data_IF_493622353045
#
_entry.id   IF_493622353045
#
_cell.length_a   1.000
_cell.length_b   1.000
_cell.length_c   1.000
_cell.angle_alpha   90.00
_cell.angle_beta   90.00
_cell.angle_gamma   90.00
#
_symmetry.space_group_name_H-M   'P 1'
#
loop_
_entity.id
_entity.type
_entity.pdbx_description
1 polymer ?
#
# COMPACT_ATOMS: atom_id res chain seq x y z
N UNK A 1 3.32 23.35 -40.29
CA UNK A 1 3.11 22.63 -39.60
C UNK A 1 4.12 22.08 -38.46
N UNK A 2 3.29 22.32 -37.05
CA UNK A 2 4.53 22.58 -35.71
C UNK A 2 3.59 21.51 -35.23
N UNK A 3 4.43 20.36 -34.47
CA UNK A 3 4.07 19.24 -34.07
C UNK A 3 4.85 19.84 -32.38
N UNK A 4 3.91 19.75 -31.56
CA UNK A 4 4.87 19.61 -30.38
C UNK A 4 4.46 18.33 -29.26
N UNK A 5 5.39 17.52 -28.88
CA UNK A 5 5.54 16.46 -28.04
C UNK A 5 5.80 16.69 -26.64
N UNK A 6 4.59 16.82 -25.73
CA UNK A 6 4.97 17.17 -24.22
C UNK A 6 5.41 15.36 -23.28
N UNK A 7 7.10 15.65 -23.02
CA UNK A 7 7.56 14.68 -22.25
C UNK A 7 7.17 15.13 -20.91
N UNK A 8 6.69 14.56 -20.35
CA UNK A 8 6.44 14.62 -17.99
C UNK A 8 7.50 14.00 -17.65
N UNK A 9 8.52 15.07 -16.64
CA UNK A 9 9.81 14.82 -15.73
C UNK A 9 8.85 13.23 -14.72
N UNK A 10 9.66 12.41 -14.61
CA UNK A 10 9.39 11.79 -13.08
C UNK A 10 9.24 12.87 -12.06
N UNK A 11 8.39 12.32 -11.09
CA UNK A 11 7.95 12.91 -9.94
C UNK A 11 8.51 11.91 -8.89
N UNK A 12 9.15 12.69 -7.62
CA UNK A 12 9.67 12.31 -6.80
C UNK A 12 8.54 11.29 -5.96
N UNK A 13 7.60 11.69 -5.96
CA UNK A 13 6.44 10.81 -5.44
C UNK A 13 5.31 10.66 -6.19
N UNK A 14 4.96 10.98 -7.30
CA UNK A 14 3.75 10.32 -7.78
C UNK A 14 4.38 9.80 -9.22
N UNK A 15 3.63 9.20 -9.36
CA UNK A 15 3.55 8.26 -11.12
C UNK A 15 2.38 8.26 -11.72
N UNK A 16 2.32 8.55 -12.51
CA UNK A 16 1.24 8.35 -13.56
C UNK A 16 0.82 7.34 -14.26
N UNK A 17 -0.47 6.52 -13.93
CA UNK A 17 -0.84 5.75 -14.94
C UNK A 17 -2.04 5.93 -15.87
N UNK A 18 -1.90 6.37 -16.81
CA UNK A 18 -3.23 7.30 -18.10
C UNK A 18 -3.93 8.33 -17.21
N UNK A 19 -4.48 7.89 -16.78
CA UNK A 19 -5.44 9.24 -15.65
C UNK A 19 -5.33 8.93 -14.26
N UNK A 20 -5.22 8.11 -14.06
CA UNK A 20 -4.79 8.00 -12.67
C UNK A 20 -3.32 8.41 -12.17
N UNK A 21 -2.98 8.74 -10.76
CA UNK A 21 -2.07 9.26 -10.00
C UNK A 21 -1.81 8.19 -9.07
N UNK A 22 -0.62 7.32 -9.12
CA UNK A 22 -0.35 6.39 -8.04
C UNK A 22 0.88 6.90 -7.34
N UNK A 23 0.35 7.09 -5.70
CA UNK A 23 1.00 7.26 -4.47
C UNK A 23 1.90 6.57 -3.60
N UNK A 24 3.15 6.23 -3.43
CA UNK A 24 3.33 5.13 -2.81
C UNK A 24 3.64 5.61 -0.72
N UNK A 25 2.74 5.35 -0.15
CA UNK A 25 2.39 5.81 1.19
C UNK A 25 3.50 4.59 1.94
N UNK A 26 4.51 5.81 2.52
CA UNK A 26 5.14 4.41 3.60
C UNK A 26 4.50 4.24 5.44
N UNK A 27 4.10 3.75 5.57
CA UNK A 27 3.72 3.36 7.00
C UNK A 27 4.19 2.84 7.91
N UNK A 28 4.41 2.98 9.25
CA UNK A 28 5.21 2.43 10.37
C UNK A 28 4.32 1.00 9.94
N UNK A 29 4.62 -0.14 10.84
CA UNK A 29 4.16 -1.36 11.39
C UNK A 29 2.93 -1.03 11.95
N UNK A 30 2.70 -0.06 13.45
CA UNK A 30 2.02 0.12 14.37
C UNK A 30 0.57 0.75 13.70
N UNK A 31 0.36 1.64 12.69
CA UNK A 31 0.06 2.89 11.98
C UNK A 31 -0.54 1.61 10.56
N UNK A 32 -0.12 0.26 10.41
CA UNK A 32 -0.59 -0.53 9.67
C UNK A 32 -1.57 -1.66 10.42
N UNK A 33 -0.58 -1.99 11.39
CA UNK A 33 -1.36 -2.79 12.59
C UNK A 33 -2.58 -2.56 13.25
N UNK A 34 -2.76 -1.03 13.47
CA UNK A 34 -3.96 -0.32 14.65
C UNK A 34 -4.87 0.75 14.12
N UNK A 35 -4.37 0.62 12.83
CA UNK A 35 -5.09 1.35 11.81
C UNK A 35 -4.20 3.28 12.00
N UNK A 36 -5.18 4.29 10.96
CA UNK A 36 -4.32 5.80 11.14
C UNK A 36 -5.10 6.51 10.56
N UNK A 37 -5.39 7.95 11.05
CA UNK A 37 -5.65 8.84 9.20
C UNK A 37 -4.61 9.76 9.20
N UNK A 38 -4.09 9.79 7.97
CA UNK A 38 -2.95 10.79 7.59
C UNK A 38 -3.58 11.73 6.71
N UNK A 39 -2.94 12.55 6.45
CA UNK A 39 -2.87 13.52 5.18
C UNK A 39 -2.06 12.93 4.18
N UNK A 40 -2.43 13.10 2.81
CA UNK A 40 -1.43 12.96 1.69
C UNK A 40 -1.86 13.99 0.74
N UNK A 41 -0.74 14.37 0.13
CA UNK A 41 -0.49 15.18 -1.09
C UNK A 41 -1.44 14.70 -2.22
N UNK A 42 -1.73 15.24 -2.80
CA UNK A 42 -2.73 15.74 -4.47
C UNK A 42 -1.91 16.26 -5.48
N UNK A 43 -2.17 15.68 -6.44
CA UNK A 43 -1.19 15.98 -7.89
C UNK A 43 -1.40 17.65 -8.19
N UNK A 44 -2.57 18.25 -7.68
CA UNK A 44 -3.18 19.88 -7.82
C UNK A 44 -2.41 20.75 -6.28
N UNK A 45 -1.47 20.11 -5.62
CA UNK A 45 -0.86 20.66 -4.86
C UNK A 45 -1.83 20.87 -2.73
N UNK A 46 -2.82 20.27 -3.62
CA UNK A 46 -3.86 20.08 -1.87
C UNK A 46 -3.46 19.02 -1.55
N UNK A 47 -4.13 18.92 -0.39
CA UNK A 47 -3.92 17.40 0.84
C UNK A 47 -5.60 16.96 1.08
N UNK A 48 -5.53 15.32 0.65
CA UNK A 48 -6.36 14.95 1.24
C UNK A 48 -6.58 13.70 2.43
N UNK A 49 -6.92 13.79 3.26
CA UNK A 49 -7.51 12.60 4.17
C UNK A 49 -7.56 11.37 4.27
N UNK A 50 -7.23 10.90 4.79
CA UNK A 50 -6.85 9.07 4.45
C UNK A 50 -6.82 8.08 5.29
N UNK A 51 -8.12 7.25 5.49
CA UNK A 51 -8.20 6.36 6.90
C UNK A 51 -7.45 4.90 6.53
N UNK A 52 -6.73 4.85 7.38
CA UNK A 52 -5.88 3.29 7.68
C UNK A 52 -6.62 2.49 7.61
N UNK A 53 -7.25 1.59 7.57
CA UNK A 53 -7.97 0.48 7.91
C UNK A 53 -6.88 -0.38 9.13
N UNK A 54 -6.97 -0.97 9.90
CA UNK A 54 -6.33 -1.15 11.12
C UNK A 54 -6.32 -2.87 10.18
N UNK A 55 -5.19 -3.55 10.40
CA UNK A 55 -4.66 -4.47 10.06
C UNK A 55 -4.15 -4.81 8.63
N UNK A 56 -4.29 -3.22 7.82
CA UNK A 56 -3.24 -2.90 6.24
C UNK A 56 -2.22 -3.56 6.41
N UNK A 57 -2.41 -4.34 5.08
CA UNK A 57 -0.76 -4.86 4.75
C UNK A 57 -0.59 -4.40 3.65
N UNK A 58 1.16 -5.20 3.58
CA UNK A 58 2.01 -4.18 2.39
C UNK A 58 1.22 -4.60 0.83
N UNK A 59 1.51 -3.69 0.21
CA UNK A 59 0.31 -3.16 -0.94
C UNK A 59 -0.91 -3.41 -1.51
N UNK A 60 -1.68 -2.97 -0.44
CA UNK A 60 -2.70 -2.75 -0.05
C UNK A 60 -3.34 -1.20 -0.26
N UNK A 61 -4.74 -1.00 -1.27
CA UNK A 61 -4.77 0.44 -1.98
C UNK A 61 -5.92 0.80 -1.78
N UNK A 62 -5.76 2.07 -1.07
CA UNK A 62 -7.08 3.01 -0.96
C UNK A 62 -7.20 4.06 -2.19
N UNK A 63 -8.72 4.01 -2.78
CA UNK A 63 -8.63 4.86 -4.00
C UNK A 63 -9.81 6.27 -3.42
N UNK A 64 -8.84 6.98 -3.92
CA UNK A 64 -9.48 8.52 -3.54
C UNK A 64 -10.20 8.61 -5.04
N UNK A 65 -11.40 8.77 -5.18
CA UNK A 65 -11.88 8.94 -6.32
C UNK A 65 -11.87 10.39 -6.68
N UNK A 66 -11.54 10.55 -8.13
CA UNK A 66 -11.75 11.95 -8.51
C UNK A 66 -10.60 12.63 -8.11
N UNK A 67 -9.45 11.60 -7.87
CA UNK A 67 -8.27 13.03 -7.50
C UNK A 67 -6.80 12.95 -8.80
N UNK A 68 -7.22 11.78 -9.71
CA UNK A 68 -6.46 11.96 -10.35
C UNK A 68 -6.44 12.67 -11.38
N UNK A 69 -5.89 12.45 -12.97
CA UNK A 69 -5.56 13.59 -13.73
C UNK A 69 -7.00 13.90 -14.30
N UNK A 70 -7.03 15.45 -15.23
CA UNK A 70 -8.29 15.59 -15.65
C UNK A 70 -8.19 15.44 -17.19
N UNK A 71 -8.98 14.70 -17.82
CA UNK A 71 -9.50 14.32 -19.18
C UNK A 71 -9.75 15.12 -19.94
N UNK A 72 -8.98 16.13 -20.81
CA UNK A 72 -9.31 16.76 -21.97
C UNK A 72 -10.23 17.23 -22.62
N UNK A 73 -10.64 15.86 -23.18
CA UNK A 73 -11.74 15.69 -23.94
C UNK A 73 -13.28 15.10 -23.25
N UNK A 74 -13.50 14.62 -22.66
CA UNK A 74 -14.71 13.79 -21.43
C UNK A 74 -14.94 15.06 -20.31
N UNK A 75 -14.06 15.53 -19.91
CA UNK A 75 -13.88 16.24 -18.51
C UNK A 75 -13.78 14.95 -17.54
N UNK A 76 -13.96 14.23 -17.65
CA UNK A 76 -13.82 13.11 -16.71
C UNK A 76 -12.43 13.57 -16.01
N UNK A 77 -12.05 12.91 -14.69
CA UNK A 77 -11.39 12.54 -14.07
C UNK A 77 -10.73 11.33 -13.49
N UNK A 78 -9.45 11.00 -13.60
CA UNK A 78 -8.87 9.86 -12.94
C UNK A 78 -9.35 9.75 -11.65
N UNK A 79 -8.61 8.72 -10.88
CA UNK A 79 -8.46 8.65 -9.64
C UNK A 79 -6.68 8.80 -9.12
N UNK A 80 -7.10 8.91 -7.24
CA UNK A 80 -5.82 8.63 -6.70
C UNK A 80 -5.43 7.39 -5.88
N UNK A 81 -4.59 6.74 -6.57
CA UNK A 81 -4.29 5.47 -5.61
C UNK A 81 -3.31 5.49 -4.73
N UNK A 82 -3.68 5.58 -3.96
CA UNK A 82 -2.42 5.31 -2.31
C UNK A 82 -2.30 3.41 -2.36
N UNK A 83 -0.94 3.50 -2.47
CA UNK A 83 -0.50 2.13 -2.00
C UNK A 83 0.20 2.11 -1.17
N UNK A 84 -0.25 1.30 0.17
CA UNK A 84 0.36 1.32 1.11
C UNK A 84 2.15 0.65 1.23
N UNK A 85 2.75 1.08 1.75
CA UNK A 85 4.22 0.57 2.05
C UNK A 85 4.74 0.49 3.54
N UNK A 86 4.34 -1.11 4.22
CA UNK A 86 4.67 -1.03 5.46
C UNK A 86 6.08 -1.30 5.52
N UNK A 87 6.69 -0.20 6.45
CA UNK A 87 8.04 -0.14 6.61
C UNK A 87 8.28 -0.53 8.04
N UNK A 88 9.68 -1.65 8.50
CA UNK A 88 9.86 -2.09 9.57
C UNK A 88 11.02 -1.06 10.14
N UNK A 89 11.27 -0.81 11.00
CA UNK A 89 12.14 0.20 11.53
C UNK A 89 13.39 -0.37 11.57
N UNK A 90 14.68 -0.11 11.22
CA UNK A 90 16.19 -0.36 10.94
C UNK A 90 16.45 -0.82 12.31
N UNK A 91 16.52 0.37 13.26
CA UNK A 91 16.81 0.71 14.40
C UNK A 91 16.18 1.30 15.27
N UNK A 92 15.92 0.79 16.76
CA UNK A 92 15.48 0.78 17.42
C UNK A 92 15.74 1.80 19.22
N UNK A 93 15.49 2.28 19.72
CA UNK A 93 15.37 2.63 21.00
C UNK A 93 15.63 1.63 21.94
N UNK A 94 16.13 1.72 23.09
CA UNK A 94 16.13 0.61 24.33
C UNK A 94 14.32 0.24 24.44
N UNK A 95 13.78 1.23 24.60
CA UNK A 95 12.45 1.28 25.10
C UNK A 95 11.76 0.87 24.15
N UNK A 96 11.74 1.24 22.63
CA UNK A 96 11.29 0.65 20.95
C UNK A 96 11.32 -1.45 21.48
N UNK A 97 12.31 -1.40 21.85
CA UNK A 97 12.92 -2.64 21.39
C UNK A 97 12.26 -3.93 22.70
N UNK A 98 11.84 -2.80 23.91
CA UNK A 98 11.68 -3.45 25.18
C UNK A 98 10.07 -4.24 24.63
N UNK A 99 9.15 -2.73 23.86
CA UNK A 99 8.03 -2.73 24.01
C UNK A 99 7.69 -4.07 22.44
N UNK A 100 9.05 -4.08 21.83
CA UNK A 100 8.66 -5.20 20.54
C UNK A 100 8.66 -6.32 20.79
N UNK A 101 9.75 -6.60 22.31
CA UNK A 101 9.22 -8.02 22.88
C UNK A 101 8.69 -8.32 23.07
N UNK A 102 7.94 -7.51 23.69
CA UNK A 102 6.64 -8.02 24.79
C UNK A 102 5.71 -8.26 23.70
N UNK A 103 5.65 -7.45 22.74
CA UNK A 103 4.82 -7.92 21.57
C UNK A 103 5.32 -9.36 21.03
N UNK A 104 6.24 -9.16 20.63
CA UNK A 104 6.59 -10.68 19.92
C UNK A 104 6.48 -11.89 21.00
N UNK A 105 6.99 -11.58 22.27
CA UNK A 105 6.22 -12.79 23.16
C UNK A 105 4.93 -13.07 23.22
N UNK A 106 3.74 -12.03 22.95
CA UNK A 106 2.22 -12.19 22.96
C UNK A 106 1.82 -12.46 21.80
N UNK A 107 2.84 -12.31 20.57
CA UNK A 107 2.04 -12.97 19.32
C UNK A 107 2.69 -14.03 19.28
N UNK A 108 3.58 -15.00 20.07
CA UNK A 108 4.01 -16.06 19.53
C UNK A 108 5.51 -16.23 18.46
N UNK A 109 5.37 -17.44 17.72
CA UNK A 109 5.97 -17.55 16.80
C UNK A 109 5.37 -18.52 15.61
N UNK A 110 5.27 -16.87 14.62
CA UNK A 110 4.66 -18.51 13.49
C UNK A 110 5.51 -18.72 12.68
N UNK A 111 5.17 -20.06 13.14
CA UNK A 111 6.05 -20.78 11.99
C UNK A 111 5.29 -21.18 10.66
N UNK A 112 5.68 -20.59 10.09
CA UNK A 112 5.32 -21.47 8.23
C UNK A 112 5.83 -22.24 8.18
N UNK A 113 5.39 -23.45 8.52
CA UNK A 113 5.55 -24.65 7.80
C UNK A 113 5.18 -24.42 6.30
N UNK A 114 5.73 -24.28 5.58
CA UNK A 114 5.40 -24.53 4.26
C UNK A 114 4.71 -26.27 4.07
N UNK A 115 3.53 -26.35 4.52
CA UNK A 115 2.97 -27.70 3.81
C UNK A 115 1.70 -26.78 3.03
N UNK A 116 2.15 -27.15 1.70
CA UNK A 116 0.89 -27.15 1.09
C UNK A 116 0.39 -28.73 0.96
N UNK A 117 -0.62 -28.34 2.50
CA UNK A 117 -1.52 -29.73 2.56
C UNK A 117 -3.22 -29.09 2.11
N UNK A 118 -2.86 -28.12 1.35
CA UNK A 118 -4.95 -27.14 1.65
C UNK A 118 -5.46 -28.15 0.25
N UNK A 119 -4.68 -28.66 -0.99
CA UNK A 119 -5.32 -28.76 -1.81
C UNK A 119 -5.10 -30.09 -2.80
N UNK A 120 -3.77 -29.86 -2.74
CA UNK A 120 -2.99 -31.19 -3.83
C UNK A 120 -3.01 -32.38 -2.52
N UNK A 121 -3.27 -32.49 -1.32
CA UNK A 121 -3.27 -33.48 -0.76
C UNK A 121 -4.41 -34.30 -0.77
N UNK A 122 -6.20 -33.53 -1.11
CA UNK A 122 -7.01 -33.79 -1.24
C UNK A 122 -7.23 -34.66 -2.26
N UNK A 123 -6.63 -34.30 -3.81
CA UNK A 123 -6.97 -34.80 -4.74
C UNK A 123 -5.95 -36.17 -4.94
N UNK A 124 -4.72 -36.43 -3.91
CA UNK A 124 -4.24 -37.45 -4.05
C UNK A 124 -4.67 -38.08 -3.25
N UNK A 125 -5.57 -37.99 -2.17
CA UNK A 125 -6.51 -39.35 -1.55
C UNK A 125 -7.62 -39.56 -2.06
N UNK A 126 -8.19 -38.57 -3.22
CA UNK A 126 -9.20 -39.74 -3.96
C UNK A 126 -8.72 -40.15 -5.12
N UNK A 127 -7.43 -40.47 -5.11
CA UNK A 127 -7.04 -40.59 -6.60
C UNK A 127 -6.17 -42.37 -6.36
N UNK A 128 -5.87 -42.44 -4.89
CA UNK A 128 -5.12 -43.46 -4.61
C UNK A 128 -3.82 -43.55 -4.76
N UNK A 129 -3.00 -42.95 -4.75
CA UNK A 129 -1.61 -42.85 -5.11
C UNK A 129 -1.09 -42.02 -4.43
#
# INVERSE_FOLDING_TARGET
NLYVVIKVRPHRYFKRDGLNIILDLNINMAQAALGDEVEVPLADGKTARVTIPAGSQFGDTIVLRNKGVPDLRSGRRGDQIVRLHVVVPRTLTDEQRKLLKELAESLGKTMHSAEDKGIFGQIKDALGV
#
